data_IF_523230606750
#
_entry.id   IF_523230606750
#
_cell.length_a   1.000
_cell.length_b   1.000
_cell.length_c   1.000
_cell.angle_alpha   90.00
_cell.angle_beta   90.00
_cell.angle_gamma   90.00
#
_symmetry.space_group_name_H-M   'P 1'
#
loop_
_entity.id
_entity.type
_entity.pdbx_description
1 polymer ?
#
# COMPACT_ATOMS: atom_id res chain seq x y z
N UNK A 1 -20.90 -14.14 4.26
CA UNK A 1 -20.35 -12.68 2.74
C UNK A 1 -18.62 -12.46 2.88
N UNK A 2 -18.48 -12.75 1.86
CA UNK A 2 -17.27 -12.69 2.07
C UNK A 2 -16.86 -11.28 1.35
N UNK A 3 -15.61 -9.92 2.23
CA UNK A 3 -15.47 -8.68 1.77
C UNK A 3 -13.78 -8.91 1.15
N UNK A 4 -13.87 -8.26 0.12
CA UNK A 4 -11.95 -7.65 -0.29
C UNK A 4 -11.91 -6.92 0.45
N UNK A 5 -10.69 -7.16 1.16
CA UNK A 5 -9.61 -5.85 1.67
C UNK A 5 -8.21 -5.37 0.63
N UNK A 6 -8.67 -4.74 0.11
CA UNK A 6 -7.26 -4.38 -1.08
C UNK A 6 -6.41 -3.34 0.02
N UNK A 7 -5.51 -3.18 -0.15
CA UNK A 7 -4.34 -2.09 0.39
C UNK A 7 -4.08 -1.30 -0.77
N UNK A 8 -4.21 0.47 -0.39
CA UNK A 8 -3.68 1.23 -1.49
C UNK A 8 -2.70 1.56 -1.50
N UNK A 9 -1.86 1.94 -2.48
CA UNK A 9 -0.68 3.12 -2.35
C UNK A 9 -0.93 4.26 -2.72
N UNK A 10 -0.53 5.05 -1.54
CA UNK A 10 -0.89 6.31 -1.27
C UNK A 10 -0.57 7.35 -2.57
N UNK A 11 0.03 6.85 -2.93
CA UNK A 11 0.56 7.79 -4.68
C UNK A 11 0.22 7.18 -6.02
N UNK A 12 -0.63 6.23 -5.61
CA UNK A 12 -1.70 5.25 -6.67
C UNK A 12 -2.16 6.88 -7.43
N UNK A 13 -2.42 7.92 -7.06
CA UNK A 13 -3.36 9.25 -7.54
C UNK A 13 -2.28 10.16 -8.63
N UNK A 14 -0.82 9.62 -8.32
CA UNK A 14 0.13 10.49 -9.01
C UNK A 14 0.60 9.91 -10.49
N UNK A 15 0.23 10.97 -11.07
CA UNK A 15 0.21 10.83 -12.69
C UNK A 15 1.59 10.19 -13.31
N UNK A 16 2.68 10.25 -12.12
CA UNK A 16 4.08 9.56 -12.35
C UNK A 16 4.27 8.43 -11.69
N UNK A 17 3.30 7.77 -11.72
CA UNK A 17 3.11 6.51 -11.26
C UNK A 17 2.50 5.31 -11.76
N UNK A 18 2.95 5.34 -13.01
CA UNK A 18 2.31 4.03 -14.17
C UNK A 18 2.53 2.62 -13.66
N UNK A 19 3.43 2.38 -13.50
CA UNK A 19 3.59 0.74 -12.31
C UNK A 19 3.05 0.76 -11.11
N UNK A 20 2.46 1.67 -10.84
CA UNK A 20 2.03 1.45 -9.35
C UNK A 20 1.01 0.13 -9.11
N UNK A 21 2.11 -0.68 -7.63
CA UNK A 21 1.13 -2.11 -7.89
C UNK A 21 0.14 -2.11 -7.24
N UNK A 22 -0.60 -0.85 -6.91
CA UNK A 22 -2.13 -0.51 -7.08
C UNK A 22 -3.21 -0.37 -8.16
N UNK A 23 -2.38 -0.41 -8.99
CA UNK A 23 -2.77 -0.39 -10.39
C UNK A 23 -2.42 -1.72 -11.41
N UNK A 24 -2.13 -2.83 -10.64
CA UNK A 24 -1.39 -3.90 -11.63
C UNK A 24 -1.64 -5.37 -10.36
N UNK A 25 -1.46 -6.11 -11.15
CA UNK A 25 -1.40 -7.54 -10.11
C UNK A 25 -0.99 -8.01 -9.00
N UNK A 26 0.14 -6.91 -8.91
CA UNK A 26 0.60 -7.28 -8.06
C UNK A 26 0.75 -6.44 -5.96
N UNK A 27 -0.78 -5.69 -6.35
CA UNK A 27 -1.56 -5.88 -5.42
C UNK A 27 -1.55 -6.40 -4.07
N UNK A 28 -1.72 -5.78 -2.91
CA UNK A 28 -1.60 -6.24 -1.96
C UNK A 28 -3.40 -6.32 -1.31
N UNK A 29 -4.05 -7.97 -1.30
CA UNK A 29 -5.22 -7.99 -1.13
C UNK A 29 -5.12 -9.14 0.01
N UNK A 30 -6.55 -9.62 0.99
CA UNK A 30 -6.98 -10.40 2.00
C UNK A 30 -8.68 -10.43 1.51
N UNK A 31 -9.28 -11.83 1.98
CA UNK A 31 -10.22 -11.56 1.60
C UNK A 31 -10.64 -11.95 3.14
N UNK A 32 -11.91 -11.39 4.11
CA UNK A 32 -12.58 -11.13 5.39
C UNK A 32 -14.05 -11.81 5.14
N UNK A 33 -14.42 -12.80 6.59
CA UNK A 33 -16.11 -12.45 6.14
C UNK A 33 -16.51 -10.97 6.83
N UNK A 34 -17.86 -11.05 6.72
CA UNK A 34 -18.25 -9.98 6.93
C UNK A 34 -18.91 -9.65 8.32
N UNK A 35 -17.60 -9.77 9.17
CA UNK A 35 -17.46 -10.11 10.50
C UNK A 35 -16.62 -8.61 11.28
N UNK A 36 -16.72 -7.92 12.07
CA UNK A 36 -15.73 -7.05 12.74
C UNK A 36 -14.63 -7.55 13.12
N UNK A 37 -14.48 -8.93 13.88
CA UNK A 37 -13.20 -9.81 14.17
C UNK A 37 -12.41 -9.94 12.69
N UNK A 38 -13.09 -10.35 12.23
CA UNK A 38 -12.38 -11.16 10.76
C UNK A 38 -11.59 -9.88 9.66
N UNK A 39 -12.80 -8.94 9.39
CA UNK A 39 -12.57 -7.38 9.22
C UNK A 39 -10.93 -6.98 9.90
N UNK A 40 -10.71 -6.68 11.13
CA UNK A 40 -9.69 -6.56 11.94
C UNK A 40 -8.59 -7.52 11.38
N UNK A 41 -8.46 -8.81 11.99
CA UNK A 41 -7.32 -10.25 11.32
C UNK A 41 -7.11 -9.64 10.22
N UNK A 42 -7.78 -9.77 8.79
CA UNK A 42 -7.63 -9.49 7.27
C UNK A 42 -6.64 -7.84 7.29
N UNK A 43 -7.40 -6.75 7.83
CA UNK A 43 -6.41 -5.69 7.63
C UNK A 43 -4.99 -5.63 8.54
N UNK A 44 -4.85 -6.20 9.45
CA UNK A 44 -3.71 -6.34 10.46
C UNK A 44 -2.87 -7.52 9.32
N UNK A 45 -3.55 -8.49 8.62
CA UNK A 45 -2.63 -9.69 8.09
C UNK A 45 -1.80 -8.68 6.68
N UNK A 46 -2.87 -7.41 5.98
CA UNK A 46 -2.88 -6.95 4.96
C UNK A 46 -1.11 -5.95 5.33
N UNK A 47 -0.61 -5.65 6.32
CA UNK A 47 0.13 -4.58 6.79
C UNK A 47 1.28 -5.47 6.81
N UNK A 48 1.07 -6.38 7.20
CA UNK A 48 2.22 -7.60 7.38
C UNK A 48 2.78 -7.89 5.80
N UNK A 49 1.86 -8.62 5.32
CA UNK A 49 1.81 -8.69 4.03
C UNK A 49 2.39 -7.79 3.18
N UNK A 50 1.88 -6.54 3.13
CA UNK A 50 2.78 -5.38 2.44
C UNK A 50 4.20 -5.35 2.51
N UNK A 51 4.22 -5.11 4.48
CA UNK A 51 5.39 -4.97 4.84
C UNK A 51 6.55 -5.79 4.13
N UNK A 52 5.98 -7.19 3.91
CA UNK A 52 6.91 -8.29 3.86
C UNK A 52 7.15 -8.21 1.81
N UNK A 53 6.16 -7.34 1.18
CA UNK A 53 6.31 -7.15 0.17
C UNK A 53 7.25 -6.32 -0.30
N UNK A 54 7.68 -5.47 0.71
CA UNK A 54 8.88 -4.49 0.42
C UNK A 54 7.96 -3.00 0.51
N UNK A 55 6.37 -2.96 1.05
CA UNK A 55 5.55 -1.68 0.37
C UNK A 55 6.48 -1.14 2.36
N UNK A 56 6.52 0.43 1.86
CA UNK A 56 7.30 1.50 3.13
C UNK A 56 5.76 1.90 3.69
N UNK A 57 6.17 2.68 5.21
CA UNK A 57 5.69 3.73 5.78
C UNK A 57 5.78 5.19 4.95
N UNK A 58 5.22 5.85 4.28
CA UNK A 58 5.39 7.15 4.12
C UNK A 58 5.05 8.31 4.12
N UNK A 59 4.96 9.76 4.38
CA UNK A 59 4.32 10.41 4.76
C UNK A 59 4.55 11.78 3.27
N UNK A 60 3.62 11.63 2.40
CA UNK A 60 3.65 12.53 1.39
C UNK A 60 3.57 14.28 1.21
N UNK A 61 4.43 15.10 0.57
CA UNK A 61 4.74 16.52 0.93
C UNK A 61 3.00 16.78 1.13
N UNK A 62 1.94 16.61 0.31
CA UNK A 62 0.49 16.64 0.42
C UNK A 62 -0.11 16.44 1.84
N UNK A 63 0.55 15.93 2.61
CA UNK A 63 0.41 15.21 4.03
C UNK A 63 -1.01 14.02 4.35
N UNK A 64 -0.12 13.37 3.09
CA UNK A 64 -1.19 12.44 3.40
C UNK A 64 -0.05 11.15 4.04
N UNK A 65 -0.91 10.47 4.44
CA UNK A 65 0.23 9.56 5.33
C UNK A 65 -0.19 8.28 5.11
N UNK A 66 0.33 6.87 4.82
CA UNK A 66 0.20 5.66 4.55
C UNK A 66 1.59 4.94 4.29
N UNK A 67 1.02 3.75 3.31
CA UNK A 67 2.13 2.89 2.80
C UNK A 67 2.14 3.26 1.11
N UNK A 68 4.13 3.31 0.75
CA UNK A 68 4.02 2.98 -0.84
C UNK A 68 4.20 1.72 -1.27
N UNK A 69 3.77 1.37 -2.11
CA UNK A 69 4.23 -0.06 -2.51
C UNK A 69 6.25 0.20 -3.42
N UNK A 70 6.62 -0.73 -3.59
CA UNK A 70 8.27 -0.68 -3.92
C UNK A 70 8.52 0.21 -4.70
N UNK A 71 7.30 -0.02 -6.16
CA UNK A 71 7.58 0.80 -7.26
C UNK A 71 7.76 2.68 -7.07
N UNK A 72 6.55 2.96 -6.20
CA UNK A 72 5.98 4.71 -5.76
C UNK A 72 7.59 4.72 -4.46
N UNK A 73 7.94 3.57 -3.64
CA UNK A 73 9.16 3.74 -3.29
C UNK A 73 10.43 4.32 -4.03
N UNK A 74 11.09 3.84 -5.11
CA UNK A 74 11.80 4.12 -5.54
C UNK A 74 11.74 5.41 -6.44
N UNK A 75 10.36 5.69 -6.79
CA UNK A 75 9.91 6.75 -7.37
C UNK A 75 10.14 7.97 -6.50
N UNK A 76 9.59 8.27 -5.18
CA UNK A 76 9.88 8.71 -3.99
C UNK A 76 11.59 8.95 -3.78
N UNK A 77 11.85 8.01 -3.36
CA UNK A 77 13.23 8.13 -3.22
C UNK A 77 14.10 9.16 -4.69
N UNK A 78 13.85 8.77 -5.66
CA UNK A 78 14.42 9.54 -6.83
C UNK A 78 14.27 10.99 -6.84
N UNK A 79 13.02 10.87 -6.41
CA UNK A 79 12.74 12.57 -6.39
C UNK A 79 12.80 13.54 -5.66
N UNK A 80 12.90 12.75 -3.92
CA UNK A 80 13.01 13.77 -3.12
C UNK A 80 14.55 13.49 -2.46
N UNK A 81 15.30 12.46 -3.09
CA UNK A 81 16.66 12.21 -2.32
C UNK A 81 16.46 11.45 -1.16
N UNK A 82 15.09 11.04 -0.12
CA UNK A 82 15.04 10.08 1.09
C UNK A 82 14.65 9.20 0.94
N UNK A 83 15.73 8.36 1.78
CA UNK A 83 15.90 7.25 1.51
C UNK A 83 14.50 6.53 3.05
N UNK A 84 13.41 5.47 2.44
CA UNK A 84 12.52 5.40 3.45
C UNK A 84 12.83 3.72 4.06
N UNK A 85 13.12 3.82 5.25
CA UNK A 85 13.43 2.52 6.04
C UNK A 85 13.05 2.00 6.10
#
# INVERSE_FOLDING_TARGET
MSIRLELQCINQEDPSTDDCYSMNEQGVFETADDTQADLIRAYKYLQDLATRKGWKAAKLAQGKKGMLCPNCVKLYEAQTGHILS
#
